data_IF_103851523370
#
_entry.id   IF_103851523370
#
_cell.length_a   1.000
_cell.length_b   1.000
_cell.length_c   1.000
_cell.angle_alpha   90.00
_cell.angle_beta   90.00
_cell.angle_gamma   90.00
#
_symmetry.space_group_name_H-M   'P 1'
#
loop_
_entity.id
_entity.type
_entity.pdbx_description
1 polymer ?
#
# COMPACT_ATOMS: atom_id res chain seq x y z
N UNK A 1 -26.43 46.26 -25.95
CA UNK A 1 -26.61 46.06 -25.20
C UNK A 1 -26.72 44.81 -24.96
N UNK A 2 -26.28 43.80 -25.01
CA UNK A 2 -26.45 42.36 -24.43
C UNK A 2 -25.48 42.30 -22.78
N UNK A 3 -26.44 42.13 -22.02
CA UNK A 3 -25.51 41.74 -20.92
C UNK A 3 -25.71 40.56 -20.78
N UNK A 4 -24.36 39.71 -20.56
CA UNK A 4 -24.11 38.10 -20.20
C UNK A 4 -24.66 37.47 -18.69
N UNK A 5 -24.99 36.91 -18.82
CA UNK A 5 -25.79 36.16 -17.43
C UNK A 5 -24.38 36.22 -16.41
N UNK A 6 -24.31 35.92 -15.19
CA UNK A 6 -23.75 35.64 -14.53
C UNK A 6 -23.57 34.00 -13.96
N UNK A 7 -23.02 33.62 -14.43
CA UNK A 7 -22.52 31.99 -14.14
C UNK A 7 -22.18 31.71 -12.59
N UNK A 8 -23.27 31.93 -11.54
CA UNK A 8 -22.71 31.22 -10.51
C UNK A 8 -22.70 29.79 -10.27
N UNK A 9 -21.67 29.28 -10.28
CA UNK A 9 -21.66 27.66 -9.48
C UNK A 9 -21.41 27.89 -8.39
N UNK A 10 -22.13 26.99 -7.93
CA UNK A 10 -21.91 27.07 -6.79
C UNK A 10 -20.93 25.70 -6.93
N UNK A 11 -19.36 25.73 -6.31
CA UNK A 11 -18.57 24.62 -5.92
C UNK A 11 -18.98 24.22 -4.16
N UNK A 12 -19.72 22.86 -4.79
CA UNK A 12 -19.98 22.01 -3.68
C UNK A 12 -19.48 20.40 -3.29
N UNK A 13 -17.83 20.56 -3.95
CA UNK A 13 -17.38 19.57 -3.65
C UNK A 13 -16.62 19.47 -2.19
N UNK A 14 -16.92 18.87 -1.07
CA UNK A 14 -16.56 18.67 0.03
C UNK A 14 -15.63 17.01 -0.43
N UNK A 15 -14.25 17.20 -0.37
CA UNK A 15 -13.46 16.15 -0.76
C UNK A 15 -13.40 15.45 0.74
N UNK A 16 -13.84 14.20 0.69
CA UNK A 16 -14.09 13.06 1.88
C UNK A 16 -12.93 12.34 1.50
N UNK A 17 -12.09 12.38 2.49
CA UNK A 17 -10.74 11.44 2.91
C UNK A 17 -11.12 10.57 3.06
N UNK A 18 -10.93 9.22 3.03
CA UNK A 18 -11.42 8.09 4.05
C UNK A 18 -10.37 7.85 5.02
N UNK A 19 -10.00 7.74 6.06
CA UNK A 19 -9.43 7.23 6.79
C UNK A 19 -9.18 5.86 7.14
N UNK A 20 -7.91 5.57 6.51
CA UNK A 20 -7.96 3.72 6.36
C UNK A 20 -7.21 2.97 8.04
N UNK A 21 -7.98 2.02 8.70
CA UNK A 21 -7.51 1.37 9.66
C UNK A 21 -7.40 0.09 9.60
N UNK A 22 -6.44 -0.80 10.07
CA UNK A 22 -6.14 -2.04 9.70
C UNK A 22 -5.99 -2.54 11.39
N UNK A 23 -6.51 -4.23 11.34
CA UNK A 23 -5.98 -4.70 12.85
C UNK A 23 -4.85 -6.24 12.41
N UNK A 24 -4.52 -6.83 12.53
CA UNK A 24 -3.67 -7.99 12.55
C UNK A 24 -3.88 -9.13 13.51
N UNK A 25 -4.44 -10.45 13.33
CA UNK A 25 -4.44 -11.75 13.98
C UNK A 25 -3.51 -12.66 13.51
N UNK A 26 -3.14 -13.46 14.50
CA UNK A 26 -2.37 -14.74 14.14
C UNK A 26 -2.43 -15.36 15.04
N UNK A 27 -2.29 -16.71 15.08
CA UNK A 27 -2.30 -18.03 15.55
C UNK A 27 -1.85 -19.08 15.11
N UNK A 28 -0.82 -19.70 16.23
CA UNK A 28 -0.09 -20.99 15.86
C UNK A 28 -0.69 -22.05 15.93
N UNK A 29 -2.10 -22.12 16.20
CA UNK A 29 -2.58 -23.66 16.49
C UNK A 29 -1.89 -24.50 17.21
N UNK A 30 -1.73 -25.81 16.65
CA UNK A 30 -0.85 -27.42 16.81
C UNK A 30 0.75 -27.12 16.38
N UNK A 31 1.14 -26.01 15.74
CA UNK A 31 2.39 -25.98 15.10
C UNK A 31 3.04 -25.78 16.54
N UNK A 32 4.35 -26.26 15.82
CA UNK A 32 5.43 -26.01 16.60
C UNK A 32 6.17 -24.52 17.16
N UNK A 33 6.15 -24.18 15.66
CA UNK A 33 6.92 -22.58 15.33
C UNK A 33 5.68 -21.84 14.63
N UNK A 34 5.62 -20.42 14.76
CA UNK A 34 5.02 -19.43 14.31
C UNK A 34 5.82 -19.13 12.52
N UNK A 35 5.10 -19.42 11.81
CA UNK A 35 6.12 -19.24 10.34
C UNK A 35 5.60 -18.51 9.22
N UNK A 36 4.23 -18.03 10.19
CA UNK A 36 3.35 -16.96 8.92
C UNK A 36 4.12 -15.23 10.03
N UNK A 37 4.30 -14.66 8.26
CA UNK A 37 4.13 -13.14 8.73
C UNK A 37 3.20 -12.22 8.23
N UNK A 38 2.85 -11.11 8.71
CA UNK A 38 1.83 -10.32 8.22
C UNK A 38 2.10 -8.52 8.76
N UNK A 39 1.93 -7.90 7.45
CA UNK A 39 2.17 -6.57 7.51
C UNK A 39 0.97 -5.80 8.01
N UNK A 40 0.22 -4.72 7.88
CA UNK A 40 -0.35 -3.82 8.54
C UNK A 40 0.54 -2.52 8.12
N UNK A 41 -0.05 -2.05 6.81
CA UNK A 41 0.33 -0.10 6.73
C UNK A 41 -0.47 0.59 6.36
N UNK A 42 -1.29 1.24 7.36
CA UNK A 42 -2.51 1.93 6.90
C UNK A 42 -1.89 3.29 6.12
N UNK A 43 -0.83 3.67 6.18
CA UNK A 43 -0.35 5.13 5.37
C UNK A 43 1.03 4.57 4.55
N UNK A 44 0.67 4.23 3.27
CA UNK A 44 1.83 3.30 3.05
C UNK A 44 2.89 4.33 2.19
N UNK A 45 2.73 5.76 1.56
CA UNK A 45 3.35 6.57 1.16
C UNK A 45 3.57 7.47 1.88
N UNK A 46 3.37 7.54 3.49
CA UNK A 46 4.13 8.50 4.39
C UNK A 46 5.58 8.47 4.30
N UNK A 47 6.32 9.44 4.02
CA UNK A 47 7.73 9.40 4.35
C UNK A 47 8.52 9.23 2.99
N UNK A 48 7.73 8.88 2.20
CA UNK A 48 8.78 8.59 0.86
C UNK A 48 8.47 10.06 -0.32
N UNK A 49 7.91 11.29 0.35
CA UNK A 49 7.89 12.32 -0.66
C UNK A 49 6.36 11.76 -1.89
N UNK A 50 6.17 10.92 -1.80
CA UNK A 50 4.94 10.55 -3.00
C UNK A 50 3.15 11.41 -2.31
N UNK A 51 3.82 12.24 -1.62
CA UNK A 51 2.14 12.57 -0.80
C UNK A 51 1.45 13.40 -1.85
N UNK A 52 2.41 14.14 -2.70
CA UNK A 52 1.62 15.03 -4.05
C UNK A 52 0.82 14.10 -5.19
N UNK A 53 0.87 12.79 -5.26
CA UNK A 53 1.23 12.11 -6.55
C UNK A 53 -0.11 11.34 -6.62
N UNK A 54 -0.95 11.53 -5.57
CA UNK A 54 -2.04 10.86 -5.01
C UNK A 54 -3.25 11.56 -4.25
N UNK A 55 -4.44 11.50 -4.75
CA UNK A 55 -5.76 12.16 -4.85
C UNK A 55 -6.56 11.56 -3.41
N UNK A 56 -5.88 10.37 -2.56
CA UNK A 56 -6.34 9.58 -1.89
C UNK A 56 -5.43 8.61 -0.81
N UNK A 57 -6.11 8.26 0.42
CA UNK A 57 -5.14 7.39 1.33
C UNK A 57 -4.43 6.26 0.35
N UNK A 58 -3.27 6.13 0.84
CA UNK A 58 -2.36 4.46 0.68
C UNK A 58 -2.18 3.68 1.43
N UNK A 59 -2.57 1.99 1.36
CA UNK A 59 -1.92 1.11 2.63
C UNK A 59 -1.98 -0.30 1.90
N UNK A 60 -0.72 -0.65 2.47
CA UNK A 60 -0.28 -2.03 1.93
C UNK A 60 -0.68 -2.80 3.20
N UNK A 61 -1.22 -4.38 2.91
CA UNK A 61 -1.33 -5.17 3.56
C UNK A 61 -0.90 -6.69 2.57
N UNK A 62 -0.19 -7.42 3.81
CA UNK A 62 0.49 -9.27 3.55
C UNK A 62 0.28 -9.76 4.06
N UNK A 63 0.15 -10.93 3.62
CA UNK A 63 0.40 -12.30 4.96
C UNK A 63 1.21 -12.84 3.65
N UNK A 64 2.18 -13.59 4.43
CA UNK A 64 3.23 -14.20 4.82
C UNK A 64 3.68 -15.90 4.93
N UNK A 65 2.49 -16.82 4.56
CA UNK A 65 2.81 -18.31 5.05
C UNK A 65 4.39 -18.56 4.68
N UNK A 66 4.93 -18.58 6.24
CA UNK A 66 6.41 -19.47 5.68
C UNK A 66 6.14 -21.29 5.86
N UNK A 67 7.36 -21.59 5.27
CA UNK A 67 7.39 -23.14 5.05
C UNK A 67 9.00 -23.84 5.12
N UNK A 68 9.00 -24.49 6.21
CA UNK A 68 10.98 -24.99 6.19
C UNK A 68 11.16 -23.87 6.91
N UNK A 69 10.75 -23.18 7.38
CA UNK A 69 11.55 -22.20 8.59
C UNK A 69 10.67 -20.39 8.18
N UNK A 70 10.98 -19.61 8.73
CA UNK A 70 10.32 -18.18 8.83
C UNK A 70 11.11 -17.41 7.81
N UNK A 71 12.55 -17.76 7.63
CA UNK A 71 13.38 -16.64 7.55
C UNK A 71 13.04 -16.05 5.67
N UNK A 72 12.15 -16.59 4.96
CA UNK A 72 11.69 -16.40 3.35
C UNK A 72 10.52 -15.41 3.81
N UNK A 73 9.74 -15.75 4.56
CA UNK A 73 8.56 -14.94 4.65
C UNK A 73 9.08 -13.74 5.93
N UNK A 74 10.16 -13.55 6.72
CA UNK A 74 10.50 -12.29 7.16
C UNK A 74 11.12 -11.44 6.34
N UNK A 75 12.20 -12.24 5.18
CA UNK A 75 12.39 -11.21 4.01
C UNK A 75 11.53 -10.82 3.12
N UNK A 76 10.52 -11.61 2.82
CA UNK A 76 9.64 -11.14 2.03
C UNK A 76 8.49 -9.48 2.59
N UNK A 77 8.12 -10.31 3.85
CA UNK A 77 7.61 -9.24 4.51
C UNK A 77 8.23 -8.08 4.89
N UNK A 78 9.44 -7.88 4.99
CA UNK A 78 9.88 -6.41 5.03
C UNK A 78 10.81 -5.58 3.89
N UNK A 79 11.01 -6.49 2.86
CA UNK A 79 11.64 -5.73 1.24
C UNK A 79 10.54 -5.57 0.37
N UNK A 80 9.37 -6.30 0.22
CA UNK A 80 8.65 -6.73 -0.87
C UNK A 80 7.81 -5.22 -0.89
N UNK A 81 8.07 -4.60 0.36
CA UNK A 81 6.97 -3.27 0.25
C UNK A 81 7.87 -2.30 0.06
N UNK A 82 8.89 -2.43 0.17
CA UNK A 82 9.97 -1.39 0.28
C UNK A 82 10.49 -1.04 -1.03
N UNK A 83 10.54 -2.41 -1.76
CA UNK A 83 10.79 -2.34 -3.56
C UNK A 83 9.62 -1.49 -4.34
N UNK A 84 8.28 -2.01 -3.89
CA UNK A 84 7.05 -1.01 -4.43
C UNK A 84 7.38 -0.12 -4.41
N UNK A 85 7.61 0.37 -3.32
CA UNK A 85 7.80 1.75 -2.84
C UNK A 85 8.89 2.79 -3.58
N UNK A 86 9.94 2.04 -3.88
CA UNK A 86 11.29 2.42 -4.42
C UNK A 86 11.29 2.36 -5.90
N UNK A 87 10.47 1.71 -6.69
CA UNK A 87 9.71 1.42 -8.22
C UNK A 87 9.74 3.55 -8.51
N UNK A 88 10.44 3.93 -9.74
CA UNK A 88 10.27 5.20 -10.20
C UNK A 88 8.68 5.19 -10.36
N UNK A 89 8.14 4.45 -11.24
CA UNK A 89 6.82 4.78 -11.83
C UNK A 89 5.54 4.30 -10.74
N UNK A 90 5.78 3.96 -9.48
CA UNK A 90 5.16 3.72 -8.32
C UNK A 90 4.76 5.43 -7.69
N UNK A 91 2.71 5.44 -8.24
CA UNK A 91 2.02 4.59 -8.30
C UNK A 91 1.06 4.04 -9.45
N UNK A 92 1.87 4.58 -10.88
CA UNK A 92 1.21 4.82 -11.97
C UNK A 92 0.90 3.21 -12.35
N UNK A 93 2.04 2.21 -12.26
CA UNK A 93 1.67 1.21 -13.29
C UNK A 93 2.03 -0.06 -11.78
N UNK A 94 1.33 0.01 -11.33
CA UNK A 94 0.95 -1.31 -9.69
C UNK A 94 1.39 -2.99 -10.12
N UNK A 95 0.93 -3.22 -11.20
CA UNK A 95 0.32 -4.70 -11.67
C UNK A 95 2.18 -4.70 -12.15
N UNK A 96 2.63 -4.08 -13.26
CA UNK A 96 4.11 -4.21 -13.68
C UNK A 96 5.19 -3.84 -12.33
N UNK A 97 5.15 -3.16 -11.11
CA UNK A 97 5.83 -2.56 -10.91
C UNK A 97 5.87 -3.62 -9.12
N UNK A 98 4.55 -4.16 -8.38
CA UNK A 98 4.45 -5.61 -7.86
C UNK A 98 5.41 -6.72 -8.56
N UNK A 99 4.86 -6.87 -10.10
CA UNK A 99 5.52 -7.92 -10.01
C UNK A 99 7.30 -8.31 -10.61
N UNK A 100 7.64 -6.52 -10.64
CA UNK A 100 9.03 -6.72 -10.50
C UNK A 100 9.74 -6.64 -9.02
N UNK A 101 8.73 -6.43 -8.06
CA UNK A 101 8.85 -6.31 -6.34
C UNK A 101 9.05 -7.67 -6.54
N UNK A 102 8.01 -8.18 -6.69
CA UNK A 102 8.69 -9.85 -6.40
C UNK A 102 9.78 -10.37 -7.00
N UNK A 103 10.26 -10.36 -8.22
CA UNK A 103 11.45 -10.98 -8.78
C UNK A 103 12.81 -10.33 -7.89
N UNK A 104 12.44 -8.87 -7.52
CA UNK A 104 13.52 -8.02 -6.95
C UNK A 104 13.95 -9.12 -5.45
N UNK A 105 12.77 -9.33 -4.88
CA UNK A 105 12.52 -10.05 -3.38
C UNK A 105 13.46 -11.27 -3.64
N UNK A 106 13.06 -11.99 -4.42
CA UNK A 106 13.68 -13.32 -4.69
C UNK A 106 14.94 -13.51 -5.43
N UNK A 107 15.91 -12.54 -5.63
CA UNK A 107 17.29 -12.33 -6.15
C UNK A 107 18.30 -12.42 -4.94
#
# INVERSE_FOLDING_TARGET
>A
MKLSAEDVTEDCQSDFLPNLRSGGYADIGFRSSMEDVYVCVDNFMQGHGLNKHTDGPSAFYGVFDGHGGKQAADFACNHLPKFILEDKDFPVDIERIVSSAFLQTDN
#
